data_IF_486555344297
#
_entry.id   IF_486555344297
#
_cell.length_a   1.000
_cell.length_b   1.000
_cell.length_c   1.000
_cell.angle_alpha   90.00
_cell.angle_beta   90.00
_cell.angle_gamma   90.00
#
_symmetry.space_group_name_H-M   'P 1'
#
loop_
_entity.id
_entity.type
_entity.pdbx_description
1 polymer ?
#
# COMPACT_ATOMS: atom_id res chain seq x y z
N UNK A 1 38.33 49.52 -12.59
CA UNK A 1 37.20 49.88 -13.29
C UNK A 1 35.87 49.32 -11.78
N UNK A 2 35.84 49.44 -10.52
CA UNK A 2 35.06 50.67 -10.67
C UNK A 2 33.12 49.69 -10.53
N UNK A 3 31.89 49.97 -9.98
CA UNK A 3 31.91 50.92 -8.77
C UNK A 3 30.20 50.20 -8.47
N UNK A 4 29.91 50.21 -7.32
CA UNK A 4 29.29 50.74 -6.40
C UNK A 4 29.20 49.48 -5.02
N UNK A 5 28.53 49.48 -4.43
CA UNK A 5 28.12 50.66 -3.41
C UNK A 5 26.81 50.47 -2.78
N UNK A 6 25.53 50.25 -1.42
CA UNK A 6 25.64 50.67 -0.33
C UNK A 6 25.19 50.39 0.60
N UNK A 7 24.87 49.98 1.62
CA UNK A 7 24.16 50.07 3.24
C UNK A 7 23.30 50.93 3.10
N UNK A 8 22.31 50.65 4.25
CA UNK A 8 22.18 50.69 5.47
C UNK A 8 21.36 49.51 6.24
N UNK A 9 21.56 48.99 7.52
CA UNK A 9 21.29 49.64 8.96
C UNK A 9 19.88 49.74 9.32
N UNK A 10 19.68 49.66 10.43
CA UNK A 10 18.64 49.31 11.68
C UNK A 10 17.85 48.39 11.50
N UNK A 11 17.19 47.71 12.69
CA UNK A 11 17.00 48.05 14.25
C UNK A 11 17.17 46.78 14.73
N UNK A 12 18.02 46.98 16.02
CA UNK A 12 17.87 47.09 17.42
C UNK A 12 17.37 45.74 17.77
N UNK A 13 17.77 44.39 18.37
CA UNK A 13 17.24 44.59 20.26
C UNK A 13 18.21 43.60 20.59
N UNK A 14 19.22 43.71 21.51
CA UNK A 14 19.80 43.08 22.65
C UNK A 14 18.84 42.46 23.35
N UNK A 15 18.63 41.17 23.49
CA UNK A 15 18.33 40.36 24.68
C UNK A 15 19.85 39.55 25.01
N UNK A 16 20.35 39.76 26.39
CA UNK A 16 21.04 39.64 27.31
C UNK A 16 20.88 37.66 27.60
N UNK A 17 21.75 37.33 27.75
CA UNK A 17 22.68 35.69 28.43
C UNK A 17 21.39 35.12 29.23
N UNK A 18 21.42 33.74 29.21
CA UNK A 18 21.50 33.05 30.41
C UNK A 18 21.38 31.52 29.82
N UNK A 19 22.66 30.87 30.82
CA UNK A 19 23.34 30.03 30.30
C UNK A 19 22.27 28.83 30.59
N UNK A 20 20.97 28.76 29.98
CA UNK A 20 19.87 27.22 29.87
C UNK A 20 20.78 26.23 28.99
N UNK A 21 21.46 24.98 30.08
CA UNK A 21 21.14 23.45 29.82
C UNK A 21 20.67 23.29 28.70
N UNK A 22 21.46 22.62 28.06
CA UNK A 22 21.08 21.78 26.92
C UNK A 22 20.55 20.79 27.27
N UNK A 23 18.88 20.76 27.54
CA UNK A 23 18.46 19.03 27.99
C UNK A 23 18.43 18.38 26.99
N UNK A 24 19.02 17.56 26.62
CA UNK A 24 18.58 16.44 25.05
C UNK A 24 16.89 16.47 25.11
N UNK A 25 16.51 17.01 24.23
CA UNK A 25 14.64 16.37 24.27
C UNK A 25 14.96 14.74 23.61
N UNK A 26 14.21 13.87 24.41
CA UNK A 26 14.24 12.74 24.36
C UNK A 26 13.74 12.58 22.86
N UNK A 27 14.47 12.14 21.70
CA UNK A 27 13.98 11.81 20.81
C UNK A 27 12.72 10.55 21.10
N UNK A 28 11.42 11.05 20.27
CA UNK A 28 10.36 10.59 20.15
C UNK A 28 10.53 9.13 19.85
N UNK A 29 10.22 8.04 20.67
CA UNK A 29 10.15 6.49 20.22
C UNK A 29 9.94 6.73 18.87
N UNK A 30 11.14 6.19 18.05
CA UNK A 30 10.21 5.31 16.83
C UNK A 30 9.00 4.55 17.01
N UNK A 31 8.14 4.65 15.91
CA UNK A 31 7.36 4.17 16.17
C UNK A 31 7.73 2.23 16.26
N UNK A 32 7.47 1.54 17.20
CA UNK A 32 7.85 0.18 16.62
C UNK A 32 7.66 -0.56 15.43
N UNK A 33 8.43 -1.10 14.52
CA UNK A 33 8.25 -1.66 13.32
C UNK A 33 6.88 -2.89 13.60
N UNK A 34 5.72 -2.95 12.51
CA UNK A 34 4.38 -3.55 12.65
C UNK A 34 4.96 -4.43 13.24
N UNK A 35 4.58 -4.93 14.58
CA UNK A 35 4.54 -6.12 15.16
C UNK A 35 3.90 -7.46 14.50
N UNK A 36 3.46 -7.34 13.06
CA UNK A 36 2.70 -8.22 12.55
C UNK A 36 3.78 -8.63 11.04
N UNK A 37 4.08 -9.75 10.71
CA UNK A 37 4.33 -10.00 9.51
C UNK A 37 3.26 -9.42 8.47
N UNK A 38 2.65 -8.81 7.90
CA UNK A 38 1.83 -8.54 6.90
C UNK A 38 2.56 -9.49 5.99
N UNK A 39 2.04 -10.42 6.08
CA UNK A 39 2.16 -11.62 4.82
C UNK A 39 1.57 -11.15 3.42
N UNK A 40 1.89 -9.93 2.93
CA UNK A 40 1.04 -9.48 1.41
C UNK A 40 1.35 -10.42 0.59
N UNK A 41 0.18 -11.47 0.41
CA UNK A 41 0.44 -12.10 -0.58
C UNK A 41 -0.02 -11.68 -1.67
N UNK A 42 -1.07 -11.08 -2.47
CA UNK A 42 -1.28 -10.57 -3.39
C UNK A 42 -1.32 -9.30 -3.83
N UNK A 43 -0.64 -9.03 -5.04
CA UNK A 43 -0.37 -7.25 -4.99
C UNK A 43 -1.47 -7.17 -6.22
N UNK A 44 -2.48 -6.40 -6.14
CA UNK A 44 -3.21 -6.27 -7.47
C UNK A 44 -3.47 -4.79 -7.43
N UNK A 45 -3.16 -3.99 -9.04
CA UNK A 45 -3.74 -3.11 -9.55
C UNK A 45 -5.71 -3.71 -9.99
N UNK A 46 -6.25 -2.66 -9.80
CA UNK A 46 -7.34 -2.90 -11.03
C UNK A 46 -7.52 -1.50 -11.48
N UNK A 47 -6.76 -1.68 -12.87
CA UNK A 47 -7.02 -0.67 -14.24
C UNK A 47 -8.29 -1.43 -15.05
N UNK A 48 -9.47 -1.49 -14.51
CA UNK A 48 -10.51 -2.26 -14.67
C UNK A 48 -11.75 -1.47 -14.98
N UNK A 49 -11.73 -0.14 -14.42
CA UNK A 49 -12.25 1.08 -14.27
C UNK A 49 -13.84 0.00 -13.74
N UNK A 50 -13.93 -0.18 -13.12
CA UNK A 50 -14.95 -1.42 -12.42
C UNK A 50 -14.54 -1.67 -11.02
N UNK A 51 -15.59 -2.17 -10.22
CA UNK A 51 -15.20 -2.78 -9.11
C UNK A 51 -15.05 -4.03 -9.44
N UNK A 52 -14.57 -4.59 -8.91
CA UNK A 52 -13.87 -6.39 -9.05
C UNK A 52 -14.32 -7.20 -7.86
N UNK A 53 -15.10 -8.52 -7.97
CA UNK A 53 -15.21 -9.37 -7.03
C UNK A 53 -14.00 -9.98 -6.98
N UNK A 54 -13.13 -10.30 -6.08
CA UNK A 54 -11.83 -11.47 -6.02
C UNK A 54 -12.36 -12.46 -4.92
N UNK A 55 -12.35 -13.35 -5.57
CA UNK A 55 -12.21 -14.62 -4.07
C UNK A 55 -11.18 -15.36 -4.71
N UNK A 56 -10.54 -15.99 -3.23
CA UNK A 56 -9.73 -16.64 -3.17
C UNK A 56 -10.26 -18.15 -2.61
N UNK A 57 -9.19 -19.10 -3.38
CA UNK A 57 -9.81 -20.93 -3.04
C UNK A 57 -8.20 -21.49 -2.69
N UNK A 58 -8.03 -21.95 -1.82
CA UNK A 58 -7.17 -23.49 -1.68
C UNK A 58 -7.22 -24.30 -2.98
N UNK A 59 -5.91 -24.27 -3.79
CA UNK A 59 -5.92 -25.04 -5.06
C UNK A 59 -6.26 -26.25 -4.75
N UNK A 60 -6.38 -26.77 -3.44
CA UNK A 60 -7.19 -28.69 -3.46
C UNK A 60 -8.64 -28.79 -3.44
N UNK A 61 -8.96 -27.48 -3.30
CA UNK A 61 -10.71 -27.61 -3.07
C UNK A 61 -11.45 -26.35 -3.93
N UNK A 62 -11.18 -26.86 -5.45
CA UNK A 62 -11.94 -26.09 -6.16
C UNK A 62 -13.30 -25.66 -5.91
N UNK A 63 -14.55 -27.07 -4.94
CA UNK A 63 -15.67 -26.38 -4.91
C UNK A 63 -15.76 -26.28 -3.45
N UNK A 64 -14.62 -25.89 -2.89
CA UNK A 64 -14.96 -25.67 -1.15
C UNK A 64 -15.40 -23.90 -1.11
N UNK A 65 -15.64 -23.61 0.14
CA UNK A 65 -16.09 -22.47 0.17
C UNK A 65 -14.45 -21.41 0.20
N UNK A 66 -14.77 -19.86 -0.77
CA UNK A 66 -13.72 -19.08 -0.36
C UNK A 66 -13.01 -18.81 0.75
N UNK A 67 -11.59 -19.01 0.81
CA UNK A 67 -10.50 -18.95 1.78
C UNK A 67 -11.00 -17.30 1.96
N UNK A 68 -11.30 -16.40 0.69
CA UNK A 68 -11.57 -15.13 1.40
C UNK A 68 -12.63 -14.20 0.13
N UNK A 69 -13.70 -13.16 0.40
CA UNK A 69 -14.06 -12.90 -0.68
C UNK A 69 -13.63 -11.31 -0.81
N UNK A 70 -13.38 -9.98 -1.39
CA UNK A 70 -13.00 -9.10 -1.12
C UNK A 70 -13.62 -8.34 -2.91
N UNK A 71 -13.86 -7.13 -2.07
CA UNK A 71 -14.20 -6.11 -3.28
C UNK A 71 -13.10 -5.36 -3.75
N UNK A 72 -12.90 -5.19 -4.84
CA UNK A 72 -11.86 -4.30 -5.66
C UNK A 72 -12.55 -3.00 -6.16
N UNK A 73 -12.09 -2.07 -5.34
CA UNK A 73 -12.35 -0.46 -6.20
C UNK A 73 -11.38 -0.53 -7.72
N UNK A 74 -11.83 0.26 -8.51
CA UNK A 74 -11.28 0.78 -9.26
C UNK A 74 -10.04 1.65 -8.83
N UNK A 75 -8.81 1.55 -9.40
CA UNK A 75 -7.25 2.23 -9.12
C UNK A 75 -6.97 1.23 -7.31
N UNK A 76 -7.37 0.42 -6.99
CA UNK A 76 -6.68 -0.60 -6.59
C UNK A 76 -5.79 -0.56 -6.09
N UNK A 77 -4.41 -0.80 -5.61
CA UNK A 77 -2.88 -1.11 -6.37
C UNK A 77 -2.67 -2.66 -5.22
N UNK A 78 -3.19 -2.73 -4.31
CA UNK A 78 -2.68 -3.05 -3.10
C UNK A 78 -4.24 -4.17 -2.09
N UNK A 79 -4.13 -5.67 -2.41
CA UNK A 79 -5.45 -6.55 -1.35
C UNK A 79 -4.50 -7.18 -0.40
N UNK A 80 -4.98 -7.06 0.47
CA UNK A 80 -4.21 -8.18 1.71
C UNK A 80 -5.44 -9.50 1.81
N UNK A 81 -5.52 -10.19 0.81
CA UNK A 81 -5.99 -11.47 0.72
C UNK A 81 -5.49 -12.69 1.22
N UNK A 82 -5.26 -13.37 2.63
CA UNK A 82 -5.28 -14.80 3.00
C UNK A 82 -5.76 -14.83 4.31
N UNK A 83 -5.90 -15.89 4.99
CA UNK A 83 -5.91 -16.34 6.28
C UNK A 83 -5.60 -17.46 6.18
N UNK A 84 -4.02 -17.65 6.61
CA UNK A 84 -3.72 -18.96 7.39
C UNK A 84 -2.51 -19.17 6.89
N UNK A 85 -1.38 -20.17 6.48
CA UNK A 85 -0.11 -20.13 5.78
C UNK A 85 -0.45 -20.89 4.44
N UNK A 86 -1.55 -20.48 3.41
CA UNK A 86 -1.68 -20.72 2.70
C UNK A 86 -0.26 -20.11 1.43
N UNK A 87 0.60 -20.59 0.86
CA UNK A 87 1.71 -20.52 -0.17
C UNK A 87 0.98 -20.38 -1.53
N UNK A 88 -0.26 -20.90 -1.80
CA UNK A 88 -0.60 -21.07 -3.49
C UNK A 88 -1.99 -21.02 -3.30
N UNK A 89 -2.45 -19.70 -3.49
CA UNK A 89 -4.25 -19.85 -4.03
C UNK A 89 -4.53 -19.80 -5.12
N UNK A 90 -5.56 -20.46 -5.71
CA UNK A 90 -6.01 -19.94 -6.70
C UNK A 90 -7.36 -18.59 -6.88
N UNK A 91 -7.32 -17.73 -7.78
CA UNK A 91 -7.88 -16.34 -7.23
C UNK A 91 -8.61 -16.39 -8.75
N UNK A 92 -10.29 -16.18 -8.29
CA UNK A 92 -11.21 -15.82 -9.24
C UNK A 92 -11.67 -14.43 -9.28
N UNK A 93 -11.48 -13.60 -10.18
CA UNK A 93 -12.08 -12.26 -10.46
C UNK A 93 -13.33 -11.96 -11.28
N UNK A 94 -14.44 -11.72 -10.80
CA UNK A 94 -15.77 -11.20 -11.42
C UNK A 94 -16.04 -9.42 -11.51
N UNK A 95 -16.36 -9.04 -12.67
CA UNK A 95 -17.29 -8.24 -12.87
C UNK A 95 -18.76 -8.26 -12.76
N UNK A 96 -19.37 -6.86 -12.09
CA UNK A 96 -20.90 -6.71 -12.08
C UNK A 96 -21.27 -7.41 -13.30
N UNK A 97 -20.64 -7.44 -14.41
CA UNK A 97 -21.95 -8.65 -15.64
C UNK A 97 -21.29 -9.56 -16.11
N UNK A 98 -21.24 -10.65 -14.75
CA UNK A 98 -21.00 -11.57 -14.27
C UNK A 98 -19.03 -12.51 -15.54
N UNK A 99 -18.67 -11.60 -16.08
CA UNK A 99 -17.29 -11.72 -16.59
C UNK A 99 -16.67 -12.47 -15.37
N UNK A 100 -15.41 -13.23 -16.12
CA UNK A 100 -14.72 -13.25 -14.99
C UNK A 100 -13.14 -13.66 -15.30
N UNK A 101 -12.54 -13.74 -14.87
CA UNK A 101 -10.71 -14.16 -15.31
C UNK A 101 -10.20 -14.71 -13.59
N UNK A 102 -9.67 -15.76 -13.89
CA UNK A 102 -9.61 -16.78 -13.12
C UNK A 102 -7.74 -16.78 -13.24
N UNK A 103 -7.50 -16.77 -12.40
CA UNK A 103 -5.53 -17.38 -11.93
C UNK A 103 -5.68 -18.37 -11.11
N UNK A 104 -5.62 -20.24 -12.28
CA UNK A 104 -5.38 -21.10 -11.10
C UNK A 104 -4.29 -21.18 -10.24
N UNK A 105 -3.21 -20.50 -10.43
CA UNK A 105 -2.05 -20.43 -9.41
C UNK A 105 -1.76 -19.43 -9.44
N UNK A 106 -1.99 -18.12 -8.30
CA UNK A 106 -1.74 -17.41 -7.81
C UNK A 106 -0.47 -17.33 -7.32
N UNK A 107 0.82 -16.88 -7.51
CA UNK A 107 1.98 -16.91 -6.58
C UNK A 107 1.88 -15.79 -5.64
N UNK A 108 2.47 -16.27 -4.12
CA UNK A 108 2.73 -15.02 -3.23
C UNK A 108 3.48 -14.53 -3.89
N UNK A 109 3.15 -12.96 -3.55
CA UNK A 109 4.03 -11.68 -3.62
C UNK A 109 3.79 -11.25 -5.33
N UNK A 110 3.35 -11.90 -6.13
CA UNK A 110 3.18 -11.53 -7.37
C UNK A 110 2.16 -10.16 -7.29
N UNK A 111 2.25 -9.98 -8.70
CA UNK A 111 1.68 -8.89 -8.93
C UNK A 111 0.64 -8.66 -10.46
N UNK A 112 -1.06 -8.65 -10.12
CA UNK A 112 -1.74 -8.90 -11.36
C UNK A 112 -2.39 -7.14 -11.22
N UNK A 113 -2.12 -7.02 -12.66
CA UNK A 113 -2.60 -5.76 -13.77
C UNK A 113 -4.07 -6.33 -14.02
N UNK A 114 -5.13 -6.31 -13.66
CA UNK A 114 -6.69 -6.54 -13.79
C UNK A 114 -7.05 -5.90 -14.88
N UNK A 115 -7.39 -5.82 -16.35
CA UNK A 115 -7.65 -5.57 -17.54
C UNK A 115 -9.06 -5.77 -17.67
N UNK A 116 -10.05 -4.88 -18.07
CA UNK A 116 -11.16 -5.34 -18.69
C UNK A 116 -11.42 -6.65 -19.67
N UNK A 117 -10.13 -6.83 -20.68
CA UNK A 117 -9.95 -7.78 -21.68
C UNK A 117 -9.43 -9.37 -21.44
N UNK A 118 -9.56 -9.51 -20.19
CA UNK A 118 -9.15 -10.71 -19.42
C UNK A 118 -10.22 -11.18 -18.97
N UNK A 119 -11.58 -10.68 -18.76
CA UNK A 119 -12.81 -11.00 -18.63
C UNK A 119 -13.30 -11.31 -19.84
N UNK A 120 -13.72 -12.78 -19.33
CA UNK A 120 -14.90 -13.50 -20.26
C UNK A 120 -16.08 -14.08 -20.03
#
# INVERSE_FOLDING_TARGET
>A
SSHFGSRPDSLCQSGREGPGSSVPHPRAPHPPPPTHPCSWNHRIANETEQKVTMKTYPVAAFFASPNSTVVLEPGTQCVDCHRGDVTVEQVVFTLANSACYTIPVAEPFAMYCLRKEYFT
#
